data_IF_914259604905
#
_entry.id   IF_914259604905
#
_cell.length_a   1.000
_cell.length_b   1.000
_cell.length_c   1.000
_cell.angle_alpha   90.00
_cell.angle_beta   90.00
_cell.angle_gamma   90.00
#
_symmetry.space_group_name_H-M   'P 1'
#
loop_
_entity.id
_entity.type
_entity.pdbx_description
1 polymer ?
#
# COMPACT_ATOMS: atom_id res chain seq x y z
N UNK A 1 -2.20 8.89 7.89
CA UNK A 1 -2.06 9.20 6.91
C UNK A 1 -3.49 8.55 6.93
N UNK A 2 -4.32 8.53 5.61
CA UNK A 2 -5.41 7.78 5.39
C UNK A 2 -5.44 6.97 4.56
N UNK A 3 -5.80 5.44 5.21
CA UNK A 3 -5.62 4.37 4.35
C UNK A 3 -7.46 3.42 4.16
N UNK A 4 -6.83 2.20 3.36
CA UNK A 4 -8.04 1.25 3.55
C UNK A 4 -7.21 0.55 4.16
N UNK A 5 -7.51 -0.19 5.24
CA UNK A 5 -7.02 -0.81 6.05
C UNK A 5 -7.78 -2.05 6.04
N UNK A 6 -7.48 -3.39 5.55
CA UNK A 6 -7.62 -4.83 5.85
C UNK A 6 -7.71 -5.43 7.36
N UNK A 7 -8.52 -5.94 8.16
CA UNK A 7 -8.58 -6.46 8.94
C UNK A 7 -9.12 -8.19 9.20
N UNK A 8 -8.99 -8.85 10.17
CA UNK A 8 -9.82 -10.24 10.17
C UNK A 8 -10.25 -10.50 11.37
N UNK A 9 -11.34 -10.79 11.14
CA UNK A 9 -12.48 -10.91 12.61
C UNK A 9 -13.21 -12.53 12.20
N UNK A 10 -13.04 -13.40 13.15
CA UNK A 10 -14.19 -14.40 12.66
C UNK A 10 -13.96 -15.06 11.61
N UNK A 11 -12.60 -15.47 10.77
CA UNK A 11 -12.10 -15.47 9.63
C UNK A 11 -12.68 -14.75 8.51
N UNK A 12 -13.27 -13.54 8.75
CA UNK A 12 -14.13 -12.92 7.51
C UNK A 12 -12.50 -11.58 7.25
N UNK A 13 -12.60 -11.40 5.89
CA UNK A 13 -12.06 -9.88 6.15
C UNK A 13 -12.96 -8.96 6.03
N UNK A 14 -12.22 -7.38 6.80
CA UNK A 14 -13.23 -6.71 7.19
C UNK A 14 -12.18 -5.26 6.45
N UNK A 15 -12.71 -4.53 5.57
CA UNK A 15 -12.32 -3.23 4.81
C UNK A 15 -13.01 -2.36 5.47
N UNK A 16 -12.39 -1.17 5.56
CA UNK A 16 -12.56 -0.02 6.72
C UNK A 16 -11.66 1.44 6.08
N UNK A 17 -11.79 2.16 5.90
CA UNK A 17 -10.98 3.52 6.00
C UNK A 17 -10.93 4.01 7.15
N UNK A 18 -9.60 4.04 7.71
CA UNK A 18 -8.61 4.30 8.72
C UNK A 18 -7.95 5.64 9.21
N UNK A 19 -7.32 5.95 9.79
CA UNK A 19 -6.42 6.84 9.94
C UNK A 19 -5.21 5.87 10.53
N UNK A 20 -4.07 5.78 10.03
CA UNK A 20 -2.82 5.31 10.51
C UNK A 20 -1.87 5.86 10.83
N UNK A 21 -0.44 6.04 11.17
CA UNK A 21 0.48 6.65 11.42
C UNK A 21 1.25 6.98 10.33
N UNK A 22 2.17 7.92 9.81
CA UNK A 22 2.74 7.93 8.53
C UNK A 22 4.11 6.79 8.90
N UNK A 23 4.12 6.42 7.83
CA UNK A 23 5.58 5.16 8.22
C UNK A 23 7.03 6.12 8.01
N UNK A 24 7.99 6.06 8.31
CA UNK A 24 9.18 6.23 8.45
C UNK A 24 9.62 5.60 7.21
N UNK A 25 10.23 6.19 6.52
CA UNK A 25 11.47 5.65 5.35
C UNK A 25 12.68 4.84 6.17
N UNK A 26 12.81 3.42 6.21
CA UNK A 26 14.32 2.80 6.77
C UNK A 26 15.54 3.47 5.58
N UNK A 27 16.35 2.45 5.66
CA UNK A 27 17.86 3.12 5.29
C UNK A 27 17.65 2.96 3.76
N UNK A 28 17.15 2.07 3.63
CA UNK A 28 17.01 1.54 1.73
C UNK A 28 15.48 1.38 1.50
N UNK A 29 14.60 2.36 1.90
CA UNK A 29 13.49 2.97 1.27
C UNK A 29 12.91 4.03 1.22
N UNK A 30 12.02 4.05 -0.10
CA UNK A 30 11.35 5.28 -0.80
C UNK A 30 10.31 5.41 0.09
N UNK A 31 10.30 7.04 0.61
CA UNK A 31 8.34 7.89 1.06
C UNK A 31 8.28 7.98 -0.33
N UNK A 32 6.79 7.81 -0.36
CA UNK A 32 6.53 8.50 -1.25
C UNK A 32 4.87 8.69 -0.98
N UNK A 33 4.90 10.33 -1.22
CA UNK A 33 3.02 10.53 -1.28
C UNK A 33 2.39 10.29 -2.57
N UNK A 34 1.10 9.24 -2.48
CA UNK A 34 0.56 8.87 -3.13
C UNK A 34 -0.41 9.67 -3.60
N UNK A 35 -0.47 9.75 -4.87
CA UNK A 35 -1.27 10.54 -5.30
C UNK A 35 -3.03 9.72 -6.00
N UNK A 36 -2.42 8.60 -6.69
CA UNK A 36 -3.15 7.50 -7.30
C UNK A 36 -3.01 6.47 -6.98
N UNK A 37 -3.64 5.01 -7.23
CA UNK A 37 -4.02 4.25 -7.19
C UNK A 37 -5.12 3.49 -8.11
N UNK A 38 -5.00 2.11 -8.71
CA UNK A 38 -5.96 1.39 -8.83
C UNK A 38 -7.08 0.69 -8.49
N UNK A 39 -7.74 0.14 -8.82
CA UNK A 39 -8.64 -1.27 -8.29
C UNK A 39 -8.18 -2.32 -9.44
N UNK A 40 -7.30 -3.05 -9.21
CA UNK A 40 -7.31 -4.38 -9.56
C UNK A 40 -8.24 -5.19 -9.58
N UNK A 41 -8.04 -6.69 -10.45
CA UNK A 41 -9.14 -8.40 -10.35
C UNK A 41 -8.44 -8.39 -8.85
N UNK A 42 -7.11 -8.28 -8.89
CA UNK A 42 -6.39 -9.22 -7.24
C UNK A 42 -6.62 -8.19 -6.07
N UNK A 43 -6.40 -6.38 -6.06
CA UNK A 43 -6.93 -6.12 -5.12
C UNK A 43 -8.68 -6.37 -4.42
N UNK A 44 -9.58 -6.38 -5.88
CA UNK A 44 -10.04 -7.05 -5.26
C UNK A 44 -10.72 -8.57 -4.59
N UNK A 45 -10.23 -9.29 -4.85
CA UNK A 45 -10.13 -10.51 -4.11
C UNK A 45 -9.28 -9.92 -2.71
N UNK A 46 -8.25 -9.41 -2.26
CA UNK A 46 -8.07 -8.84 -1.10
C UNK A 46 -8.78 -8.08 -0.26
N UNK A 47 -9.34 -6.88 -0.67
CA UNK A 47 -10.26 -6.29 -0.55
C UNK A 47 -11.58 -7.74 0.32
N UNK A 48 -12.12 -8.49 -0.42
CA UNK A 48 -12.85 -9.17 0.00
C UNK A 48 -12.94 -10.10 0.50
N UNK A 49 -11.17 -10.67 0.16
CA UNK A 49 -11.09 -11.93 1.53
C UNK A 49 -10.98 -12.84 0.53
N UNK A 50 -11.15 -12.91 -0.56
CA UNK A 50 -11.15 -14.45 -1.35
C UNK A 50 -10.09 -14.15 -2.26
N UNK A 51 -9.53 -15.78 -2.54
CA UNK A 51 -8.18 -16.36 -2.83
C UNK A 51 -6.85 -15.74 -2.16
N UNK A 52 -7.36 -15.45 -0.52
CA UNK A 52 -6.54 -15.99 0.33
C UNK A 52 -4.95 -14.96 -0.66
N UNK A 53 -5.48 -14.07 -1.02
CA UNK A 53 -4.09 -13.11 -1.13
C UNK A 53 -3.49 -12.24 0.12
N UNK A 54 -4.09 -11.58 0.99
CA UNK A 54 -3.55 -11.33 2.08
C UNK A 54 -3.46 -12.65 3.22
N UNK A 55 -2.05 -13.01 3.37
CA UNK A 55 -1.33 -13.36 4.73
C UNK A 55 -1.50 -12.91 5.91
N UNK A 56 -1.09 -12.05 6.34
CA UNK A 56 -0.49 -11.10 6.96
C UNK A 56 -1.53 -9.73 7.14
N UNK A 57 -2.20 -10.04 8.58
CA UNK A 57 -3.27 -8.56 8.87
C UNK A 57 -2.63 -7.97 10.27
N UNK A 58 -2.57 -6.40 10.40
CA UNK A 58 -3.85 -5.59 9.10
C UNK A 58 -2.80 -5.39 8.08
N UNK A 59 -3.43 -5.08 6.94
CA UNK A 59 -2.92 -4.62 5.55
C UNK A 59 -3.34 -3.81 4.76
N UNK A 60 -2.84 -2.48 4.19
CA UNK A 60 -3.52 -1.63 3.43
C UNK A 60 -2.74 -2.33 1.78
N UNK A 61 -4.41 -2.51 1.05
CA UNK A 61 -3.97 -3.29 0.00
C UNK A 61 -3.56 -2.53 -1.46
N UNK A 62 -3.59 -2.09 -2.46
CA UNK A 62 -3.04 -1.79 -3.73
C UNK A 62 -1.90 -2.20 -4.16
N UNK A 63 -1.98 -3.04 -5.47
CA UNK A 63 -0.56 -3.61 -5.35
C UNK A 63 0.01 -2.56 -6.93
N UNK A 64 -0.66 -1.37 -7.09
CA UNK A 64 -0.23 -0.11 -7.54
C UNK A 64 -0.73 1.16 -6.84
N UNK A 65 0.41 1.88 -7.35
CA UNK A 65 0.49 3.70 -7.49
C UNK A 65 1.19 4.52 -7.81
N UNK A 66 0.70 5.46 -8.58
CA UNK A 66 1.71 7.22 -8.63
C UNK A 66 1.91 8.06 -7.69
N UNK A 67 2.80 8.38 -7.45
CA UNK A 67 2.90 9.78 -6.96
C UNK A 67 4.29 10.22 -6.95
N UNK A 68 4.50 11.20 -5.84
CA UNK A 68 5.81 11.60 -5.62
C UNK A 68 6.46 11.43 -4.33
N UNK A 69 7.89 11.26 -4.75
CA UNK A 69 8.85 11.07 -3.51
C UNK A 69 8.99 12.04 -2.51
N UNK A 70 8.90 11.77 -1.38
CA UNK A 70 8.88 12.78 0.10
C UNK A 70 10.19 12.65 0.49
N UNK A 71 10.37 11.55 0.70
CA UNK A 71 12.01 11.50 1.17
C UNK A 71 12.27 10.11 0.43
N UNK A 72 13.73 9.64 0.04
CA UNK A 72 14.56 8.57 -0.11
C UNK A 72 16.40 8.72 0.28
N UNK A 73 16.55 7.68 0.81
CA UNK A 73 18.39 7.83 1.11
C UNK A 73 19.12 6.74 -0.16
N UNK A 74 18.53 6.26 -1.23
CA UNK A 74 19.05 5.94 -2.29
C UNK A 74 19.11 6.94 -3.52
N UNK A 75 20.25 6.84 -3.87
CA UNK A 75 21.10 7.99 -5.20
C UNK A 75 19.76 7.94 -6.24
N UNK A 76 19.10 6.81 -7.08
CA UNK A 76 18.07 6.58 -7.56
C UNK A 76 16.79 7.31 -7.76
N UNK A 77 16.82 7.81 -6.49
CA UNK A 77 15.25 8.73 -6.27
C UNK A 77 15.78 10.19 -5.35
N UNK A 78 15.17 10.96 -5.56
CA UNK A 78 14.78 12.17 -5.23
C UNK A 78 14.19 13.01 -4.93
N UNK A 79 13.34 13.59 -3.59
CA UNK A 79 12.88 14.22 -3.56
C UNK A 79 11.80 15.20 -4.43
N UNK A 80 10.99 15.47 -4.85
CA UNK A 80 9.95 15.72 -5.92
C UNK A 80 10.03 14.99 -7.30
N UNK A 81 10.44 13.78 -7.14
CA UNK A 81 10.20 12.76 -8.43
C UNK A 81 9.50 12.28 -8.65
N UNK A 82 8.58 12.11 -9.65
CA UNK A 82 7.45 11.51 -9.93
C UNK A 82 7.84 9.79 -10.17
N UNK A 83 6.96 8.81 -9.56
CA UNK A 83 7.70 7.76 -9.34
C UNK A 83 5.78 6.88 -9.76
N UNK A 84 6.21 5.58 -10.32
CA UNK A 84 4.84 4.64 -10.37
C UNK A 84 5.79 3.07 -9.77
N UNK A 85 4.57 2.56 -8.93
CA UNK A 85 4.69 1.10 -8.84
C UNK A 85 4.04 0.43 -9.21
N UNK A 86 3.60 -0.90 -9.59
CA UNK A 86 3.41 -1.74 -10.10
C UNK A 86 3.83 -3.30 -10.10
N UNK A 87 2.94 -4.05 -8.53
CA UNK A 87 3.29 -5.42 -8.37
C UNK A 87 4.87 -5.59 -6.96
N UNK A 88 5.51 -6.67 -7.29
CA UNK A 88 6.61 -6.58 -6.66
C UNK A 88 6.05 -6.99 -4.86
N UNK A 89 5.23 -7.33 -5.02
CA UNK A 89 4.30 -7.94 -3.35
C UNK A 89 3.88 -6.83 -2.83
N UNK A 90 3.69 -5.53 -3.29
CA UNK A 90 3.35 -4.49 -2.60
C UNK A 90 1.69 -4.70 -2.90
N UNK A 91 1.07 -4.43 -1.78
CA UNK A 91 -0.53 -4.86 -1.77
C UNK A 91 -0.75 -6.10 -1.19
N UNK A 92 -0.10 -7.40 -1.52
CA UNK A 92 0.32 -8.52 -0.82
C UNK A 92 1.18 -8.92 0.42
N UNK A 93 2.48 -8.61 0.53
CA UNK A 93 2.55 -9.24 1.14
C UNK A 93 3.38 -7.68 2.37
N UNK A 94 3.72 -6.49 1.53
CA UNK A 94 4.09 -5.33 2.05
C UNK A 94 2.34 -4.22 2.19
N UNK A 95 2.95 -3.69 2.62
CA UNK A 95 1.46 -2.47 2.46
C UNK A 95 1.61 -1.68 1.31
N UNK A 96 0.05 -1.30 0.69
CA UNK A 96 -0.26 -1.00 -0.71
C UNK A 96 -0.42 0.69 -0.68
N UNK A 97 -1.23 0.82 -2.05
CA UNK A 97 -1.03 2.37 -2.48
C UNK A 97 -2.49 2.89 -2.32
N UNK A 98 -3.32 1.73 -2.08
CA UNK A 98 -4.74 2.26 -1.29
C UNK A 98 -4.58 3.05 0.51
N UNK A 99 -3.85 4.18 -0.14
CA UNK A 99 -3.40 5.49 1.28
C UNK A 99 -3.39 6.83 1.04
N UNK A 100 -3.31 7.98 1.58
CA UNK A 100 -3.09 9.53 1.11
C UNK A 100 -2.91 10.03 2.60
#
# INVERSE_FOLDING_TARGET
>A
MKAIVLEQAEGKTLASVKQTALPAAGPDEVLVDVDWSGLNYKDALAITGKGKIIRNFPMVPGIDFAGVVSHSNDERFSAGQQVVLTGWGVGENHWGGLAE
#
